data_IF_337235489841
#
_entry.id   IF_337235489841
#
_cell.length_a   1.000
_cell.length_b   1.000
_cell.length_c   1.000
_cell.angle_alpha   90.00
_cell.angle_beta   90.00
_cell.angle_gamma   90.00
#
_symmetry.space_group_name_H-M   'P 1'
#
loop_
_entity.id
_entity.type
_entity.pdbx_description
1 polymer ?
#
# COMPACT_ATOMS: atom_id res chain seq x y z
N UNK A 1 2.18 4.98 7.88
CA UNK A 1 0.69 4.65 7.44
C UNK A 1 -0.15 5.09 8.51
N UNK A 2 0.00 4.10 9.72
CA UNK A 2 -0.97 4.29 10.77
C UNK A 2 -1.61 5.99 11.22
N UNK A 3 -0.70 6.76 10.94
CA UNK A 3 -0.77 8.27 11.06
C UNK A 3 -2.04 8.87 10.50
N UNK A 4 -1.79 8.37 8.52
CA UNK A 4 -2.79 9.04 7.72
C UNK A 4 -3.92 8.27 7.73
N UNK A 5 -4.03 7.21 8.04
CA UNK A 5 -5.46 6.41 8.87
C UNK A 5 -6.27 7.04 9.61
N UNK A 6 -5.46 6.70 10.74
CA UNK A 6 -6.33 8.09 11.88
C UNK A 6 -6.51 8.94 11.22
N UNK A 7 -5.53 10.00 10.56
CA UNK A 7 -5.87 11.33 10.10
C UNK A 7 -7.60 11.21 9.20
N UNK A 8 -6.89 10.67 7.99
CA UNK A 8 -8.56 10.20 7.65
C UNK A 8 -9.69 9.78 7.87
N UNK A 9 -9.69 9.24 9.43
CA UNK A 9 -10.92 8.47 10.37
C UNK A 9 -11.36 9.44 10.32
N UNK A 10 -10.42 10.54 11.37
CA UNK A 10 -10.91 11.96 11.99
C UNK A 10 -11.35 12.89 10.83
N UNK A 11 -10.76 12.74 9.65
CA UNK A 11 -11.59 14.16 8.46
C UNK A 11 -12.85 13.27 8.00
N UNK A 12 -13.13 12.00 7.87
CA UNK A 12 -14.24 11.47 7.52
C UNK A 12 -15.42 11.31 8.73
N UNK A 13 -14.71 11.75 9.84
CA UNK A 13 -15.89 11.71 10.92
C UNK A 13 -16.49 13.05 11.11
N UNK A 14 -17.96 13.00 11.30
CA UNK A 14 -18.56 14.10 11.49
C UNK A 14 -18.79 14.79 12.97
N UNK A 15 -17.32 14.41 13.76
CA UNK A 15 -16.79 15.28 14.79
C UNK A 15 -16.06 16.10 14.42
N UNK A 16 -15.61 17.07 15.25
CA UNK A 16 -14.58 18.35 15.00
C UNK A 16 -13.29 17.65 15.50
N UNK A 17 -12.26 18.17 14.00
CA UNK A 17 -11.13 18.13 14.12
C UNK A 17 -10.42 18.53 16.01
N UNK A 18 -9.12 17.58 16.34
CA UNK A 18 -8.40 18.52 17.55
C UNK A 18 -8.10 19.58 16.66
N UNK A 19 -8.85 20.77 17.32
CA UNK A 19 -8.20 21.98 17.57
C UNK A 19 -7.96 23.23 18.59
N UNK A 20 -7.64 24.19 18.66
CA UNK A 20 -7.30 25.37 19.72
C UNK A 20 -8.69 26.17 19.14
N UNK A 21 -9.51 26.44 19.61
CA UNK A 21 -10.84 26.96 19.36
C UNK A 21 -10.16 28.89 20.70
N UNK A 22 -9.87 29.58 19.91
CA UNK A 22 -10.25 30.66 20.42
C UNK A 22 -11.54 31.26 20.20
N UNK A 23 -11.96 31.70 21.81
CA UNK A 23 -13.15 32.46 22.05
C UNK A 23 -12.98 33.42 22.32
N UNK A 24 -13.52 35.34 21.73
CA UNK A 24 -13.60 36.22 22.32
C UNK A 24 -14.78 36.48 22.78
N UNK A 25 -15.09 37.15 23.59
CA UNK A 25 -16.60 37.99 24.34
C UNK A 25 -17.74 36.90 24.48
N UNK A 26 -17.26 35.89 24.98
CA UNK A 26 -18.16 34.58 25.31
C UNK A 26 -17.25 34.06 26.69
N UNK A 27 -18.68 34.11 27.54
CA UNK A 27 -18.50 33.41 29.12
C UNK A 27 -18.20 31.75 29.26
N UNK A 28 -17.76 31.32 30.06
CA UNK A 28 -17.48 30.37 30.04
C UNK A 28 -18.90 29.09 30.10
N UNK A 29 -19.81 29.78 31.01
CA UNK A 29 -21.69 28.94 31.04
C UNK A 29 -22.07 29.22 30.01
N UNK A 30 -21.98 30.41 29.07
CA UNK A 30 -22.60 30.90 27.59
C UNK A 30 -21.83 29.11 26.84
N UNK A 31 -20.69 28.38 26.80
CA UNK A 31 -19.58 27.86 26.11
C UNK A 31 -20.55 26.21 26.63
N UNK A 32 -20.54 26.24 28.04
CA UNK A 32 -21.06 24.97 28.77
C UNK A 32 -22.60 24.78 27.78
N UNK A 33 -23.73 25.75 28.06
CA UNK A 33 -24.68 25.20 27.50
C UNK A 33 -24.88 25.15 25.62
N UNK A 34 -23.84 25.75 25.15
CA UNK A 34 -23.49 25.48 23.84
C UNK A 34 -23.17 23.75 23.71
N UNK A 35 -22.05 23.64 24.36
CA UNK A 35 -21.65 21.91 24.47
C UNK A 35 -22.93 21.47 24.74
N UNK A 36 -23.47 21.28 25.39
CA UNK A 36 -24.36 20.79 25.87
C UNK A 36 -25.39 20.50 25.15
N UNK A 37 -26.23 21.79 24.11
CA UNK A 37 -26.89 21.52 23.07
C UNK A 37 -26.36 20.50 21.76
N UNK A 38 -24.89 20.93 21.82
CA UNK A 38 -24.34 19.89 20.66
C UNK A 38 -24.39 18.97 21.32
N UNK A 39 -24.03 18.30 22.18
CA UNK A 39 -24.01 16.81 22.68
C UNK A 39 -25.17 16.37 22.51
N UNK A 40 -26.65 16.83 23.20
CA UNK A 40 -27.65 16.50 22.86
C UNK A 40 -28.16 16.08 21.59
N UNK A 41 -27.67 16.77 20.46
CA UNK A 41 -27.69 16.62 19.17
C UNK A 41 -26.91 15.53 18.40
N UNK A 42 -25.74 15.22 18.96
CA UNK A 42 -25.06 14.25 18.70
C UNK A 42 -25.68 12.88 19.06
N UNK A 43 -25.61 13.14 20.26
CA UNK A 43 -26.42 11.13 20.91
C UNK A 43 -27.95 11.46 19.92
N UNK A 44 -28.80 12.01 19.20
CA UNK A 44 -29.65 11.38 18.80
C UNK A 44 -29.07 11.23 17.31
N UNK A 45 -28.19 11.46 17.12
CA UNK A 45 -27.47 10.94 15.57
C UNK A 45 -26.46 9.63 15.97
N UNK A 46 -26.74 9.10 17.14
CA UNK A 46 -25.71 7.76 17.11
C UNK A 46 -24.46 7.94 17.60
N UNK A 47 -24.02 9.19 17.68
CA UNK A 47 -22.25 9.36 17.76
C UNK A 47 -21.76 9.34 19.38
N UNK A 48 -20.93 8.35 19.83
CA UNK A 48 -20.41 7.88 20.75
C UNK A 48 -19.03 8.57 21.52
N UNK A 49 -18.75 9.00 20.74
CA UNK A 49 -16.92 9.10 20.99
C UNK A 49 -16.97 10.36 21.25
N UNK A 50 -16.89 11.15 22.32
CA UNK A 50 -15.91 12.82 22.24
C UNK A 50 -14.45 13.12 22.01
N UNK A 51 -14.47 14.16 20.67
CA UNK A 51 -13.21 14.53 20.72
C UNK A 51 -12.80 15.96 21.37
N UNK A 52 -12.13 15.70 21.99
CA UNK A 52 -11.89 17.25 23.55
C UNK A 52 -11.59 18.65 22.48
N UNK A 53 -11.37 19.52 22.36
CA UNK A 53 -11.23 20.89 21.66
C UNK A 53 -10.67 21.60 22.68
N UNK A 54 -9.37 22.10 22.82
CA UNK A 54 -9.12 22.89 23.66
C UNK A 54 -9.60 24.58 23.10
N UNK A 55 -10.21 24.82 24.50
CA UNK A 55 -11.28 26.59 24.32
C UNK A 55 -10.84 26.98 25.22
N UNK A 56 -10.08 28.37 24.52
CA UNK A 56 -9.48 29.60 25.75
C UNK A 56 -10.32 30.47 25.19
N UNK A 57 -10.46 30.95 26.23
CA UNK A 57 -11.86 32.59 26.71
C UNK A 57 -11.01 33.24 26.92
N UNK A 58 -11.22 34.95 25.99
CA UNK A 58 -10.70 36.09 26.25
C UNK A 58 -12.02 36.95 26.54
N UNK A 59 -12.50 37.73 27.64
CA UNK A 59 -13.38 38.63 28.09
C UNK A 59 -13.02 39.91 27.83
N UNK A 60 -12.73 40.42 26.78
CA UNK A 60 -12.54 42.10 26.77
C UNK A 60 -13.95 42.87 25.59
N UNK A 61 -14.54 43.70 26.52
CA UNK A 61 -16.00 44.33 26.12
C UNK A 61 -15.47 45.24 25.17
N UNK A 62 -14.96 45.59 24.65
CA UNK A 62 -13.84 46.60 23.85
C UNK A 62 -14.25 45.44 21.96
N UNK A 63 -14.10 44.41 22.11
CA UNK A 63 -13.41 43.78 20.89
C UNK A 63 -14.39 42.46 20.59
N UNK A 64 -15.21 42.87 18.88
CA UNK A 64 -16.39 41.65 18.62
C UNK A 64 -15.91 40.46 19.19
N UNK A 65 -17.43 39.73 19.20
CA UNK A 65 -17.03 38.00 18.81
C UNK A 65 -16.47 37.94 18.15
N UNK A 66 -14.92 36.98 18.30
CA UNK A 66 -14.21 36.79 17.28
C UNK A 66 -13.76 35.20 17.78
N UNK A 67 -14.11 34.29 16.65
CA UNK A 67 -13.54 32.80 16.23
C UNK A 67 -12.80 32.45 16.02
N UNK A 68 -11.58 31.94 16.23
CA UNK A 68 -10.42 31.53 15.98
C UNK A 68 -10.05 30.14 15.69
N UNK A 69 -10.39 29.37 14.62
CA UNK A 69 -10.25 27.85 14.71
C UNK A 69 -8.51 27.80 14.66
N UNK A 70 -7.82 27.15 15.19
CA UNK A 70 -6.12 26.71 14.86
C UNK A 70 -6.47 25.15 14.75
N UNK A 71 -6.07 24.62 13.44
CA UNK A 71 -6.20 22.89 13.05
C UNK A 71 -4.69 22.83 13.68
N UNK A 72 -4.83 21.84 14.70
CA UNK A 72 -3.37 21.12 15.28
C UNK A 72 -3.03 20.32 14.45
N UNK A 73 -3.48 19.33 13.51
CA UNK A 73 -3.49 18.75 12.11
C UNK A 73 -3.51 19.25 10.78
N UNK A 74 -3.28 19.46 9.99
CA UNK A 74 -3.48 19.79 8.77
C UNK A 74 -2.22 18.99 7.96
N UNK A 75 -3.20 18.47 6.77
CA UNK A 75 -2.05 17.99 5.74
C UNK A 75 -1.15 19.00 4.93
N UNK A 76 -0.51 18.98 4.77
CA UNK A 76 0.74 19.85 4.18
C UNK A 76 -0.04 19.76 2.47
N UNK A 77 0.57 21.45 1.90
CA UNK A 77 -0.18 21.62 0.97
C UNK A 77 0.13 20.65 -0.10
N UNK A 78 -0.61 19.95 -1.19
CA UNK A 78 -0.53 19.45 -2.00
C UNK A 78 -0.35 17.74 -1.84
N UNK A 79 -0.50 17.47 -0.49
CA UNK A 79 -0.88 15.86 -0.78
C UNK A 79 -1.40 15.32 -1.47
N UNK A 80 -1.28 14.30 -2.30
CA UNK A 80 -2.05 13.57 -2.94
C UNK A 80 -1.82 12.46 -2.19
N UNK A 81 -3.18 11.62 -1.82
CA UNK A 81 -3.52 10.05 -0.99
C UNK A 81 -3.10 9.28 -2.56
N UNK A 82 -3.62 9.46 -3.52
CA UNK A 82 -2.80 8.20 -4.36
C UNK A 82 -1.41 8.33 -4.42
N UNK A 83 -0.64 9.29 -4.56
CA UNK A 83 0.57 9.03 -4.41
C UNK A 83 1.14 8.53 -3.08
N UNK A 84 0.87 8.99 -2.28
CA UNK A 84 1.04 8.79 -1.13
C UNK A 84 1.01 6.90 -0.60
N UNK A 85 -0.21 6.51 -1.58
CA UNK A 85 -0.66 5.09 -1.12
C UNK A 85 0.50 4.09 -2.51
N UNK A 86 0.66 4.83 -3.73
CA UNK A 86 1.69 3.73 -5.02
C UNK A 86 3.05 4.40 -4.57
N UNK A 87 3.57 5.32 -3.81
CA UNK A 87 4.83 5.08 -2.99
C UNK A 87 4.82 3.74 -1.46
N UNK A 88 3.43 3.49 -0.93
CA UNK A 88 3.66 2.66 -0.11
C UNK A 88 3.85 1.73 -0.78
N UNK A 89 2.81 0.84 -1.79
CA UNK A 89 3.17 -0.23 -2.73
C UNK A 89 4.05 -0.28 -3.49
N UNK A 90 4.72 0.79 -3.66
CA UNK A 90 6.19 0.47 -4.45
C UNK A 90 7.13 -0.23 -3.02
N UNK A 91 7.17 0.47 -2.30
CA UNK A 91 8.14 0.13 -1.02
C UNK A 91 8.14 -1.19 -0.48
N UNK A 92 6.57 -1.65 -0.57
CA UNK A 92 6.42 -2.76 0.02
C UNK A 92 6.74 -3.67 -1.28
N UNK A 93 6.44 -3.79 -2.71
CA UNK A 93 6.78 -4.69 -3.50
C UNK A 93 8.31 -4.56 -3.65
N UNK A 94 9.59 -3.67 -3.60
CA UNK A 94 10.69 -3.54 -3.35
C UNK A 94 11.33 -4.52 -2.04
N UNK A 95 10.16 -4.65 -0.87
CA UNK A 95 10.72 -5.57 0.02
C UNK A 95 10.32 -6.60 -0.40
N UNK A 96 9.57 -7.23 -1.22
CA UNK A 96 9.32 -8.46 -1.32
C UNK A 96 10.08 -8.74 -2.37
N UNK A 97 10.75 -8.36 -3.60
CA UNK A 97 11.49 -8.22 -4.77
C UNK A 97 10.49 -8.41 -5.66
N UNK A 98 8.90 -8.13 -5.47
CA UNK A 98 7.85 -8.35 -6.44
C UNK A 98 7.72 -7.94 -6.97
N UNK A 99 6.82 -7.72 -8.29
CA UNK A 99 6.57 -6.32 -9.08
C UNK A 99 5.42 -5.61 -8.47
N UNK A 100 5.18 -4.41 -8.66
CA UNK A 100 4.54 -3.58 -7.86
C UNK A 100 2.97 -3.59 -8.68
N UNK A 101 3.01 -3.71 -9.87
CA UNK A 101 1.75 -4.30 -10.67
C UNK A 101 1.00 -6.02 -10.43
N UNK A 102 1.77 -6.65 -9.86
CA UNK A 102 1.06 -7.93 -8.90
C UNK A 102 0.64 -7.36 -7.96
N UNK A 103 0.70 -6.15 -7.06
CA UNK A 103 -0.14 -5.96 -5.72
C UNK A 103 -1.11 -4.26 -6.17
N UNK A 104 -0.73 -3.90 -7.61
CA UNK A 104 -1.04 -2.40 -7.66
C UNK A 104 -1.24 -2.40 -9.18
N UNK A 105 -2.49 -2.51 -9.91
CA UNK A 105 -2.05 -2.24 -11.54
C UNK A 105 -2.28 -1.01 -11.92
N UNK A 106 -1.11 -0.58 -11.08
CA UNK A 106 -1.13 1.15 -12.03
C UNK A 106 -1.38 0.99 -13.59
N UNK A 107 -2.53 1.40 -13.72
CA UNK A 107 -2.95 2.04 -14.96
C UNK A 107 -1.95 2.96 -16.05
N UNK A 108 -1.28 1.99 -16.32
CA UNK A 108 -0.12 3.30 -17.85
C UNK A 108 -0.56 2.76 -19.12
N UNK A 109 -1.28 3.19 -20.13
CA UNK A 109 -1.22 3.44 -21.06
C UNK A 109 -1.29 1.87 -22.18
N UNK A 110 -2.77 1.84 -23.21
CA UNK A 110 -3.33 0.78 -23.77
C UNK A 110 -2.38 -0.02 -24.90
N UNK A 111 -1.03 0.57 -25.12
CA UNK A 111 -0.16 -0.28 -25.70
C UNK A 111 1.21 -0.99 -24.88
N UNK A 112 1.09 -1.90 -24.72
CA UNK A 112 2.69 -2.70 -24.50
C UNK A 112 2.36 -3.79 -23.36
N UNK A 113 1.25 -3.56 -22.60
CA UNK A 113 1.12 -4.13 -21.46
C UNK A 113 1.36 -5.75 -21.29
N UNK A 114 0.55 -6.08 -22.17
CA UNK A 114 0.74 -8.15 -21.83
C UNK A 114 2.39 -8.47 -22.34
N UNK A 115 2.69 -8.55 -23.19
CA UNK A 115 4.09 -8.45 -23.73
C UNK A 115 4.91 -7.95 -22.38
N UNK A 116 4.67 -6.49 -22.12
CA UNK A 116 5.35 -6.16 -20.75
C UNK A 116 5.26 -7.11 -19.48
N UNK A 117 4.17 -7.34 -19.32
CA UNK A 117 3.57 -8.29 -17.94
C UNK A 117 4.28 -9.52 -17.94
N UNK A 118 4.05 -10.37 -19.31
CA UNK A 118 4.79 -11.87 -19.65
C UNK A 118 6.11 -11.44 -19.25
N UNK A 119 6.70 -10.65 -19.58
CA UNK A 119 8.36 -10.38 -19.57
C UNK A 119 8.68 -10.55 -17.82
N UNK A 120 7.91 -9.71 -17.30
CA UNK A 120 7.84 -8.86 -15.99
C UNK A 120 7.22 -10.24 -14.88
N UNK A 121 6.58 -10.86 -15.54
CA UNK A 121 5.72 -12.16 -14.82
C UNK A 121 6.92 -13.06 -14.75
N UNK A 122 7.76 -13.47 -15.80
CA UNK A 122 8.95 -14.64 -16.14
C UNK A 122 10.24 -13.84 -15.41
N UNK A 123 10.29 -12.40 -14.79
CA UNK A 123 11.35 -11.85 -14.21
C UNK A 123 11.14 -12.19 -12.92
N UNK A 124 9.82 -11.99 -12.56
CA UNK A 124 9.45 -12.38 -10.53
C UNK A 124 9.41 -13.86 -10.64
N UNK A 125 9.26 -14.58 -11.61
CA UNK A 125 9.04 -16.41 -10.99
C UNK A 125 10.74 -16.35 -10.55
N UNK A 126 11.55 -15.76 -11.15
CA UNK A 126 13.51 -16.10 -10.63
C UNK A 126 13.44 -15.19 -9.91
N UNK A 127 12.91 -14.09 -9.13
CA UNK A 127 13.31 -13.29 -8.18
C UNK A 127 12.06 -13.10 -6.62
N UNK A 128 12.74 -13.56 -6.01
CA UNK A 128 11.87 -13.67 -4.49
C UNK A 128 11.78 -15.11 -4.01
N UNK A 129 10.96 -15.46 -4.63
CA UNK A 129 10.47 -17.57 -4.41
C UNK A 129 11.78 -18.53 -4.34
N UNK A 130 12.12 -18.32 -5.63
CA UNK A 130 13.62 -19.05 -6.37
C UNK A 130 14.83 -18.72 -4.99
N UNK A 131 15.14 -17.63 -4.22
CA UNK A 131 15.55 -17.65 -2.80
C UNK A 131 15.14 -18.67 -1.67
N UNK A 132 13.94 -18.99 -1.20
CA UNK A 132 13.70 -20.04 -0.62
C UNK A 132 14.01 -21.19 -1.07
N UNK A 133 13.42 -21.33 -2.36
CA UNK A 133 13.42 -23.07 -2.86
C UNK A 133 14.72 -23.24 -2.83
N UNK A 134 15.58 -22.35 -3.41
CA UNK A 134 17.40 -22.75 -3.24
C UNK A 134 17.89 -23.14 -2.05
N UNK A 135 17.17 -21.91 -0.72
CA UNK A 135 17.78 -22.13 0.57
C UNK A 135 16.66 -23.26 1.15
N UNK A 136 15.79 -23.91 0.93
CA UNK A 136 15.69 -25.51 1.10
C UNK A 136 15.96 -26.23 0.48
N UNK A 137 16.26 -26.35 -0.81
CA UNK A 137 16.83 -27.63 -1.49
C UNK A 137 18.19 -27.26 -0.76
N UNK A 138 19.34 -26.64 -0.62
CA UNK A 138 20.32 -26.59 -0.14
C UNK A 138 20.07 -27.09 1.31
N UNK A 139 19.07 -26.33 1.88
CA UNK A 139 19.04 -27.40 3.59
C UNK A 139 19.13 -28.75 3.44
N UNK A 140 18.26 -29.25 2.71
CA UNK A 140 17.80 -30.53 2.16
C UNK A 140 18.63 -31.98 1.68
N UNK A 141 19.85 -30.96 0.49
CA UNK A 141 20.96 -31.45 -0.14
C UNK A 141 22.46 -31.15 0.81
N UNK A 142 22.15 -30.90 1.83
CA UNK A 142 23.16 -30.57 3.25
C UNK A 142 23.53 -31.49 3.70
N UNK A 143 25.10 -31.84 4.80
CA UNK A 143 25.90 -33.03 5.00
C UNK A 143 24.47 -33.38 6.10
N UNK A 144 23.31 -32.87 6.34
CA UNK A 144 22.41 -34.17 7.74
C UNK A 144 21.22 -33.86 6.81
N UNK A 145 20.88 -33.46 6.01
CA UNK A 145 19.45 -33.67 5.11
C UNK A 145 19.54 -35.28 4.43
N UNK A 146 20.12 -35.35 3.34
CA UNK A 146 19.95 -36.16 2.67
C UNK A 146 20.87 -36.99 2.16
N UNK A 147 20.61 -38.65 2.27
CA UNK A 147 22.10 -39.36 2.30
C UNK A 147 22.94 -39.13 0.67
N UNK A 148 23.94 -39.29 0.80
CA UNK A 148 25.10 -39.00 -0.75
C UNK A 148 24.95 -39.98 -1.49
N UNK A 149 23.67 -39.73 -2.73
CA UNK A 149 23.50 -40.25 -3.91
C UNK A 149 22.47 -39.76 -4.13
N UNK A 150 21.40 -39.05 -3.34
CA UNK A 150 20.01 -38.22 -3.85
C UNK A 150 20.52 -36.94 -3.46
N UNK A 151 19.91 -36.61 -4.62
CA UNK A 151 19.57 -34.74 -4.79
C UNK A 151 18.52 -34.45 -4.87
N UNK A 152 17.95 -33.64 -3.72
CA UNK A 152 16.56 -33.23 -3.95
C UNK A 152 16.34 -31.80 -5.00
N UNK A 153 15.91 -31.58 -5.98
CA UNK A 153 15.67 -30.35 -6.80
C UNK A 153 14.01 -29.95 -6.52
N UNK A 154 13.94 -29.13 -6.77
CA UNK A 154 12.41 -28.21 -6.85
C UNK A 154 12.11 -28.80 -8.37
N UNK A 155 11.06 -29.37 -8.83
CA UNK A 155 10.80 -29.29 -9.99
C UNK A 155 9.45 -28.55 -10.16
N UNK A 156 9.61 -27.37 -11.21
CA UNK A 156 8.78 -26.34 -11.60
C UNK A 156 8.42 -26.75 -12.82
N UNK A 157 7.16 -27.66 -12.52
CA UNK A 157 6.29 -28.37 -13.84
C UNK A 157 5.65 -26.64 -14.18
N UNK A 158 6.27 -25.87 -15.11
CA UNK A 158 6.19 -24.80 -15.90
C UNK A 158 5.53 -25.37 -17.36
N UNK A 159 4.83 -25.39 -17.69
CA UNK A 159 4.21 -26.13 -18.87
C UNK A 159 4.29 -24.93 -20.12
N UNK A 160 4.89 -23.98 -19.79
CA UNK A 160 5.26 -22.64 -20.68
C UNK A 160 6.99 -23.67 -20.73
N UNK A 161 7.69 -23.73 -19.82
CA UNK A 161 8.89 -23.60 -19.87
C UNK A 161 9.84 -25.09 -21.03
N UNK A 162 8.67 -26.02 -20.57
CA UNK A 162 8.36 -27.72 -20.83
C UNK A 162 8.64 -27.51 -22.46
N UNK A 163 7.16 -26.55 -23.15
CA UNK A 163 6.92 -26.10 -24.46
C UNK A 163 8.27 -25.40 -24.98
N UNK A 164 9.07 -24.86 -24.51
CA UNK A 164 10.05 -24.02 -24.77
C UNK A 164 11.10 -24.59 -24.92
N UNK A 165 11.21 -25.68 -24.36
CA UNK A 165 12.03 -26.68 -24.68
C UNK A 165 12.24 -27.22 -25.61
N UNK A 166 10.77 -28.39 -25.68
CA UNK A 166 10.61 -28.57 -27.38
C UNK A 166 10.72 -27.88 -28.13
N UNK A 167 10.08 -26.36 -28.20
CA UNK A 167 10.32 -25.60 -29.57
C UNK A 167 11.74 -25.33 -30.04
N UNK A 168 12.49 -25.29 -28.72
CA UNK A 168 14.03 -25.06 -29.27
C UNK A 168 14.76 -26.35 -29.73
N UNK A 169 13.62 -27.59 -29.22
CA UNK A 169 14.41 -28.99 -29.94
C UNK A 169 14.47 -28.89 -31.11
N UNK A 170 12.94 -28.40 -31.62
CA UNK A 170 12.16 -28.43 -33.22
C UNK A 170 13.04 -27.78 -34.13
N UNK A 171 13.59 -26.18 -33.52
CA UNK A 171 14.31 -25.30 -34.04
C UNK A 171 15.60 -26.30 -34.44
N UNK A 172 16.49 -27.05 -33.31
CA UNK A 172 17.54 -27.38 -33.78
C UNK A 172 17.66 -28.85 -34.67
N UNK A 173 16.11 -29.29 -34.57
CA UNK A 173 16.01 -30.20 -36.05
C UNK A 173 15.83 -30.23 -37.08
N UNK A 174 15.68 -28.74 -37.23
CA UNK A 174 15.37 -27.66 -38.52
C UNK A 174 16.30 -27.35 -38.85
N UNK A 175 17.37 -26.71 -38.28
CA UNK A 175 18.67 -26.35 -38.82
C UNK A 175 19.46 -27.62 -39.19
N UNK A 176 19.47 -28.74 -38.23
CA UNK A 176 20.21 -29.50 -39.25
C UNK A 176 19.71 -30.25 -39.74
N UNK A 177 18.47 -29.96 -40.20
CA UNK A 177 17.69 -30.57 -41.64
C UNK A 177 18.05 -29.67 -42.79
N UNK A 178 18.10 -28.58 -42.54
CA UNK A 178 18.58 -27.83 -43.46
C UNK A 178 19.67 -27.46 -44.01
N UNK A 179 20.75 -27.79 -43.04
CA UNK A 179 22.13 -28.06 -43.29
C UNK A 179 22.84 -29.35 -44.03
N UNK A 180 21.81 -30.49 -43.67
CA UNK A 180 21.88 -31.81 -44.69
C UNK A 180 21.39 -31.35 -46.17
N UNK A 181 19.93 -31.14 -46.09
CA UNK A 181 19.45 -30.03 -47.24
C UNK A 181 20.53 -29.77 -48.18
N UNK A 182 21.28 -28.77 -47.62
CA UNK A 182 22.36 -28.06 -48.76
C UNK A 182 23.45 -28.22 -48.90
N UNK A 183 23.66 -29.41 -48.73
CA UNK A 183 24.79 -30.53 -48.86
C UNK A 183 25.04 -31.48 -50.04
#
# INVERSE_FOLDING_TARGET
>A
MKLLTKFKEQSLSDLPPAAILLLSNMTPTQWEDVITKYDARQRNQGNTVWQDILVAFSFDPAYPLAMELLELAKLWEGFDDRTAMEMAVFSFALAYRVDPREYWPVSSGALGTATEAELMDRKAKGKGEGIIYHAVARALNGPTGLPDGVTFHFDFQDDEDDRRAAEIRELHIQNVRRLWEAS
#
